data_IF_916069715645
#
_entry.id   IF_916069715645
#
_cell.length_a   1.000
_cell.length_b   1.000
_cell.length_c   1.000
_cell.angle_alpha   90.00
_cell.angle_beta   90.00
_cell.angle_gamma   90.00
#
_symmetry.space_group_name_H-M   'P 1'
#
loop_
_entity.id
_entity.type
_entity.pdbx_description
1 polymer ?
#
# COMPACT_ATOMS: atom_id res chain seq x y z
N UNK A 1 19.89 31.54 -9.18
CA UNK A 1 19.60 30.17 -9.89
C UNK A 1 18.43 29.80 -8.93
N UNK A 2 17.44 29.48 -9.83
CA UNK A 2 15.74 29.48 -9.33
C UNK A 2 15.55 28.28 -8.91
N UNK A 3 15.94 27.55 -7.14
CA UNK A 3 15.35 26.31 -6.76
C UNK A 3 14.41 25.46 -7.03
N UNK A 4 14.18 24.87 -8.66
CA UNK A 4 12.99 24.04 -8.67
C UNK A 4 13.24 23.14 -7.70
N UNK A 5 12.11 22.87 -7.25
CA UNK A 5 11.72 21.99 -6.20
C UNK A 5 11.07 21.15 -6.44
N UNK A 6 12.06 19.92 -7.13
CA UNK A 6 11.36 18.71 -8.33
C UNK A 6 11.28 18.07 -7.23
N UNK A 7 9.76 17.20 -7.87
CA UNK A 7 9.24 15.96 -6.91
C UNK A 7 10.63 15.07 -7.15
N UNK A 8 10.79 14.44 -5.88
CA UNK A 8 11.98 13.30 -5.77
C UNK A 8 11.06 11.68 -6.56
N UNK A 9 11.13 11.56 -7.49
CA UNK A 9 10.66 10.11 -7.90
C UNK A 9 11.20 9.07 -7.01
N UNK A 10 12.41 9.11 -6.47
CA UNK A 10 12.99 8.06 -6.01
C UNK A 10 12.72 8.08 -4.36
N UNK A 11 12.37 8.81 -3.88
CA UNK A 11 11.72 9.20 -2.38
C UNK A 11 10.26 8.59 -2.13
N UNK A 12 9.76 9.13 -3.27
CA UNK A 12 7.76 8.47 -4.08
C UNK A 12 8.05 7.20 -4.17
N UNK A 13 9.05 6.13 -5.09
CA UNK A 13 9.02 5.14 -5.02
C UNK A 13 9.46 4.13 -4.55
N UNK A 14 10.11 4.84 -3.49
CA UNK A 14 10.65 4.13 -1.94
C UNK A 14 9.47 3.98 -0.96
N UNK A 15 8.57 5.18 -0.59
CA UNK A 15 7.06 5.40 -0.35
C UNK A 15 6.20 4.56 -0.80
N UNK A 16 5.75 4.32 -2.42
CA UNK A 16 5.26 2.73 -2.63
C UNK A 16 5.72 1.66 -2.41
N UNK A 17 6.77 1.12 -2.96
CA UNK A 17 7.35 0.09 -2.42
C UNK A 17 7.69 -0.30 -0.91
N UNK A 18 7.46 0.82 0.16
CA UNK A 18 6.76 0.21 1.33
C UNK A 18 5.70 0.06 1.77
N UNK A 19 4.50 0.43 1.32
CA UNK A 19 3.30 0.55 1.20
C UNK A 19 2.72 -0.83 0.52
N UNK A 20 3.50 -1.40 -0.50
CA UNK A 20 3.58 -2.17 -1.24
C UNK A 20 3.75 -3.85 -0.43
N UNK A 21 5.03 -3.54 0.48
CA UNK A 21 5.78 -4.34 1.32
C UNK A 21 4.86 -4.49 2.59
N UNK A 22 4.04 -3.53 2.80
CA UNK A 22 3.16 -3.58 4.22
C UNK A 22 2.04 -4.71 3.94
N UNK A 23 1.57 -4.14 3.05
CA UNK A 23 0.72 -5.12 2.07
C UNK A 23 0.44 -5.58 2.68
N UNK A 24 1.86 -6.47 1.71
CA UNK A 24 2.12 -8.10 1.79
C UNK A 24 2.09 -8.66 2.42
N UNK A 25 2.64 -8.13 3.77
CA UNK A 25 2.68 -8.81 5.57
C UNK A 25 0.92 -8.79 6.26
N UNK A 26 0.36 -8.12 5.45
CA UNK A 26 -0.80 -8.34 6.00
C UNK A 26 -1.97 -9.39 5.18
N UNK A 27 -1.72 -9.63 3.96
CA UNK A 27 -2.11 -10.53 3.04
C UNK A 27 -1.57 -11.93 3.38
N UNK A 28 -0.65 -12.29 4.01
CA UNK A 28 0.57 -13.49 4.32
C UNK A 28 -0.17 -13.81 5.61
N UNK A 29 -0.96 -13.51 6.23
CA UNK A 29 -1.18 -13.63 7.71
C UNK A 29 -2.83 -14.53 7.19
N UNK A 30 -2.54 -15.94 6.95
CA UNK A 30 -3.44 -17.11 6.84
C UNK A 30 -3.66 -17.55 8.57
N UNK A 31 -4.91 -17.37 8.49
CA UNK A 31 -5.56 -18.15 10.09
C UNK A 31 -4.93 -20.02 9.40
N UNK A 32 -4.39 -20.17 10.89
CA UNK A 32 -3.82 -21.41 10.96
C UNK A 32 -4.70 -22.08 12.52
N UNK A 33 -5.03 -22.94 13.13
CA UNK A 33 -5.55 -23.54 13.69
C UNK A 33 -4.73 -25.15 14.27
N UNK A 34 -4.63 -25.40 15.49
CA UNK A 34 -4.02 -26.87 15.47
C UNK A 34 -5.20 -27.85 15.74
N UNK A 35 -5.76 -28.79 15.11
CA UNK A 35 -6.66 -29.49 15.71
C UNK A 35 -7.04 -30.41 17.00
N UNK A 36 -7.78 -30.11 17.47
CA UNK A 36 -8.34 -30.04 18.68
C UNK A 36 -9.19 -30.88 18.89
N UNK A 37 -9.77 -32.21 20.26
CA UNK A 37 -10.57 -33.11 19.95
C UNK A 37 -11.41 -32.83 21.03
N UNK A 38 -11.29 -31.50 21.99
CA UNK A 38 -11.93 -31.04 22.69
C UNK A 38 -13.91 -30.35 21.99
N UNK A 39 -14.74 -31.16 22.63
CA UNK A 39 -16.19 -30.36 23.05
C UNK A 39 -16.25 -28.79 23.19
N UNK A 40 -15.71 -27.94 23.29
CA UNK A 40 -15.26 -26.64 24.16
C UNK A 40 -15.85 -26.15 23.05
N UNK A 41 -17.33 -25.66 23.59
CA UNK A 41 -18.15 -24.08 22.55
C UNK A 41 -17.24 -22.86 22.51
N UNK A 42 -15.93 -22.74 23.53
CA UNK A 42 -15.79 -21.61 23.73
C UNK A 42 -14.36 -21.58 22.45
N UNK A 43 -13.92 -22.35 22.44
CA UNK A 43 -12.72 -23.01 21.23
C UNK A 43 -13.25 -22.74 19.54
N UNK A 44 -14.32 -23.28 19.96
CA UNK A 44 -15.03 -22.86 18.39
C UNK A 44 -15.80 -21.81 18.27
N UNK A 45 -15.93 -21.32 19.31
CA UNK A 45 -16.28 -19.19 19.56
C UNK A 45 -15.11 -18.58 19.04
N UNK A 46 -14.14 -19.19 19.62
CA UNK A 46 -12.32 -18.65 19.27
C UNK A 46 -11.95 -18.46 18.05
N UNK A 47 -12.55 -19.83 17.16
CA UNK A 47 -11.67 -20.26 15.83
C UNK A 47 -12.89 -19.40 15.28
N UNK A 48 -14.03 -19.58 15.32
CA UNK A 48 -15.16 -18.67 13.97
C UNK A 48 -14.70 -17.20 14.11
N UNK A 49 -14.59 -16.51 15.18
CA UNK A 49 -14.09 -15.26 15.05
C UNK A 49 -12.82 -14.77 15.02
N UNK A 50 -11.28 -15.70 14.94
CA UNK A 50 -10.24 -15.51 14.43
C UNK A 50 -10.74 -15.99 12.95
N UNK A 51 -11.04 -16.87 12.23
CA UNK A 51 -10.88 -16.93 11.22
C UNK A 51 -12.03 -15.35 10.15
N UNK A 52 -13.10 -15.10 10.95
CA UNK A 52 -13.43 -13.90 10.29
C UNK A 52 -12.71 -12.87 10.58
N UNK A 53 -12.23 -12.67 11.48
CA UNK A 53 -10.70 -11.70 11.88
C UNK A 53 -10.26 -11.35 10.56
N UNK A 54 -9.37 -12.95 10.32
CA UNK A 54 -8.40 -13.15 9.01
C UNK A 54 -9.13 -12.51 7.38
N UNK A 55 -10.21 -13.29 7.24
CA UNK A 55 -10.82 -12.57 6.44
C UNK A 55 -10.91 -10.98 5.83
N UNK A 56 -11.34 -10.94 7.22
CA UNK A 56 -11.24 -9.24 7.24
C UNK A 56 -10.01 -8.50 7.34
N UNK A 57 -8.76 -8.92 7.10
CA UNK A 57 -7.37 -8.32 6.94
C UNK A 57 -7.07 -8.65 5.57
N UNK A 58 -7.77 -10.05 5.44
CA UNK A 58 -7.18 -10.03 3.54
C UNK A 58 -8.02 -9.36 3.10
N UNK A 59 -9.85 -8.98 3.18
CA UNK A 59 -10.37 -8.00 2.34
C UNK A 59 -9.89 -6.59 2.70
N UNK A 60 -9.29 -6.30 3.87
CA UNK A 60 -8.34 -4.73 3.63
C UNK A 60 -7.01 -4.62 2.85
N UNK A 61 -6.40 -5.43 2.71
CA UNK A 61 -5.27 -5.41 2.34
C UNK A 61 -5.25 -5.50 0.14
N UNK A 62 -6.82 -6.22 0.01
CA UNK A 62 -7.04 -5.53 -1.02
C UNK A 62 -7.70 -4.60 -1.43
N UNK A 63 -8.22 -4.05 -0.50
CA UNK A 63 -8.18 -2.10 -0.41
C UNK A 63 -7.28 -1.57 -0.90
N UNK A 64 -6.39 -1.80 0.19
CA UNK A 64 -4.77 -1.46 -0.13
C UNK A 64 -4.21 -1.17 -1.27
N UNK A 65 -4.17 -2.73 -1.81
CA UNK A 65 -3.59 -2.71 -3.15
C UNK A 65 -4.08 -1.86 -4.03
N UNK A 66 -5.68 -1.78 -4.05
CA UNK A 66 -6.45 -0.12 -5.01
C UNK A 66 -6.17 0.89 -4.75
N UNK A 67 -5.73 1.14 -3.42
CA UNK A 67 -5.13 2.82 -2.87
C UNK A 67 -3.64 2.73 -3.32
N UNK A 68 -2.82 1.48 -3.17
CA UNK A 68 -1.09 2.45 -3.48
C UNK A 68 -1.27 2.15 -4.35
N UNK A 69 -2.03 1.93 -6.02
CA UNK A 69 -2.14 1.58 -7.29
C UNK A 69 -2.64 3.03 -7.71
N UNK A 70 -3.65 3.29 -6.72
CA UNK A 70 -3.98 4.95 -7.62
C UNK A 70 -3.06 6.27 -6.82
N UNK A 71 -2.33 5.73 -5.67
CA UNK A 71 -1.46 6.63 -5.40
C UNK A 71 0.23 6.52 -6.40
N UNK A 72 0.43 5.70 -6.87
CA UNK A 72 1.05 5.26 -7.74
C UNK A 72 1.40 5.97 -9.02
N UNK A 73 -0.13 6.05 -9.30
CA UNK A 73 -0.20 6.84 -10.80
C UNK A 73 -0.57 8.27 -10.56
N UNK A 74 -1.18 8.44 -9.71
CA UNK A 74 -1.20 9.99 -9.59
C UNK A 74 -0.04 10.67 -9.00
N UNK A 75 0.87 10.12 -8.26
CA UNK A 75 2.36 10.57 -8.37
C UNK A 75 3.44 10.11 -9.31
N UNK A 76 3.42 9.41 -10.93
CA UNK A 76 3.34 9.59 -11.59
C UNK A 76 3.13 10.57 -12.36
N UNK A 77 2.20 11.22 -12.50
CA UNK A 77 1.47 12.05 -13.23
C UNK A 77 1.80 13.28 -12.54
N UNK A 78 1.99 13.72 -11.36
CA UNK A 78 2.63 14.68 -11.10
C UNK A 78 4.19 14.64 -11.49
N UNK A 79 5.09 13.60 -11.31
CA UNK A 79 6.17 13.81 -11.51
C UNK A 79 6.30 14.58 -13.05
N UNK A 80 5.64 13.63 -14.02
CA UNK A 80 5.98 14.05 -15.17
C UNK A 80 5.23 15.64 -15.53
N UNK A 81 4.31 16.21 -14.66
CA UNK A 81 3.93 17.33 -14.72
C UNK A 81 5.46 18.59 -14.38
N UNK A 82 5.38 18.13 -13.54
CA UNK A 82 6.35 18.80 -12.80
C UNK A 82 7.86 18.97 -13.55
N UNK A 83 7.83 18.15 -14.27
CA UNK A 83 9.36 17.71 -15.07
C UNK A 83 8.90 18.84 -16.27
N UNK A 84 7.71 18.96 -16.96
CA UNK A 84 7.21 19.37 -17.75
C UNK A 84 7.33 20.95 -17.99
N UNK A 85 7.23 21.49 -16.66
CA UNK A 85 7.00 22.23 -15.96
C UNK A 85 8.09 23.41 -15.88
N UNK A 86 9.06 22.36 -14.99
CA UNK A 86 10.81 22.73 -14.90
C UNK A 86 10.95 23.62 -16.56
N UNK A 87 10.95 22.59 -17.42
CA UNK A 87 11.58 22.58 -18.74
C UNK A 87 10.58 23.86 -19.30
N UNK A 88 9.59 24.27 -18.96
CA UNK A 88 8.65 25.51 -19.48
C UNK A 88 9.54 26.49 -19.09
N UNK A 89 9.36 26.42 -17.90
CA UNK A 89 10.03 28.02 -17.23
C UNK A 89 11.75 27.97 -17.19
N UNK A 90 12.40 26.89 -17.21
CA UNK A 90 13.91 27.06 -17.70
C UNK A 90 14.29 27.51 -19.07
N UNK A 91 13.30 26.77 -19.86
CA UNK A 91 13.14 27.36 -21.62
C UNK A 91 12.57 28.95 -21.68
N UNK A 92 11.85 29.81 -20.64
CA UNK A 92 11.88 30.93 -20.68
C UNK A 92 12.45 31.91 -20.19
N UNK A 93 13.75 31.49 -19.50
CA UNK A 93 14.42 32.09 -18.69
C UNK A 93 15.99 32.30 -19.54
N UNK A 94 16.19 31.49 -20.44
CA UNK A 94 17.29 31.82 -21.74
C UNK A 94 17.14 32.57 -23.06
#
# INVERSE_FOLDING_TARGET
MFGVIQLSEVVFGAHVLSLTAAKASLSDVKASFPSHQSSSKVLDLYQAEFEALSQLVAAYARLLERDIALIAEAGQELALTDKQLGQAIGFRLQ
#
